data_IF_581978131198
#
_entry.id   IF_581978131198
#
_cell.length_a   1.000
_cell.length_b   1.000
_cell.length_c   1.000
_cell.angle_alpha   90.00
_cell.angle_beta   90.00
_cell.angle_gamma   90.00
#
_symmetry.space_group_name_H-M   'P 1'
#
loop_
_entity.id
_entity.type
_entity.pdbx_description
1 polymer ?
#
# COMPACT_ATOMS: atom_id res chain seq x y z
N UNK A 1 3.30 -19.26 -2.38
CA UNK A 1 1.62 -18.52 -2.01
C UNK A 1 1.28 -20.05 -1.66
N UNK A 2 -0.11 -19.76 -1.21
CA UNK A 2 -1.23 -20.71 -1.12
C UNK A 2 -1.65 -20.66 -2.30
N UNK A 3 -2.29 -21.94 -2.94
CA UNK A 3 -2.56 -21.34 -4.09
C UNK A 3 -4.07 -21.12 -4.41
N UNK A 4 -4.85 -20.19 -5.02
CA UNK A 4 -5.67 -19.60 -5.36
C UNK A 4 -5.64 -17.98 -4.49
N UNK A 5 -4.64 -17.48 -4.37
CA UNK A 5 -4.74 -15.93 -3.89
C UNK A 5 -4.33 -14.74 -4.88
N UNK A 6 -3.53 -15.49 -6.24
CA UNK A 6 -3.57 -14.70 -7.28
C UNK A 6 -4.18 -14.91 -8.16
N UNK A 7 -5.11 -13.80 -8.39
CA UNK A 7 -5.83 -14.18 -9.71
C UNK A 7 -4.93 -14.43 -11.13
N UNK A 8 -5.40 -15.23 -11.95
CA UNK A 8 -4.48 -15.05 -13.33
C UNK A 8 -5.26 -14.98 -14.71
N UNK A 9 -6.53 -14.15 -14.15
CA UNK A 9 -7.40 -13.58 -15.18
C UNK A 9 -6.88 -11.77 -15.21
N UNK A 10 -5.90 -11.48 -14.03
CA UNK A 10 -5.40 -10.26 -14.40
C UNK A 10 -4.37 -9.90 -15.27
N UNK A 11 -4.56 -9.07 -16.12
CA UNK A 11 -3.62 -8.47 -16.86
C UNK A 11 -2.45 -8.03 -16.30
N UNK A 12 -2.67 -7.12 -15.41
CA UNK A 12 -1.12 -7.09 -14.87
C UNK A 12 -0.25 -8.39 -14.20
N UNK A 13 0.79 -8.56 -14.82
CA UNK A 13 1.94 -9.00 -14.61
C UNK A 13 2.67 -9.07 -13.12
N UNK A 14 2.60 -7.82 -12.68
CA UNK A 14 3.51 -7.04 -11.81
C UNK A 14 2.55 -7.34 -10.54
N UNK A 15 3.11 -8.20 -9.37
CA UNK A 15 2.12 -7.98 -8.01
C UNK A 15 3.44 -7.31 -6.81
N UNK A 16 2.25 -6.85 -6.43
CA UNK A 16 2.88 -5.33 -5.20
C UNK A 16 2.67 -6.57 -4.12
N UNK A 17 3.40 -6.21 -3.09
CA UNK A 17 3.15 -7.36 -1.80
C UNK A 17 4.27 -6.43 -0.79
N UNK A 18 4.17 -7.05 0.42
CA UNK A 18 5.15 -6.26 1.30
C UNK A 18 6.06 -6.94 1.55
N UNK A 19 7.19 -6.69 2.06
CA UNK A 19 8.15 -7.67 2.70
C UNK A 19 8.33 -8.82 2.85
N UNK A 20 7.29 -9.12 4.26
CA UNK A 20 6.83 -10.25 4.76
C UNK A 20 5.96 -11.32 3.85
N UNK A 21 5.72 -11.33 2.75
CA UNK A 21 5.58 -11.91 1.50
C UNK A 21 6.56 -12.49 0.80
N UNK A 22 8.00 -12.04 1.44
CA UNK A 22 9.29 -12.41 0.41
C UNK A 22 10.01 -13.62 0.70
N UNK A 23 9.43 -14.40 0.96
CA UNK A 23 10.20 -16.21 0.98
C UNK A 23 10.15 -16.45 -0.03
N UNK A 24 11.36 -17.54 -0.20
CA UNK A 24 11.98 -18.25 -1.50
C UNK A 24 11.01 -18.71 -2.07
N UNK A 25 9.83 -19.81 -1.56
CA UNK A 25 9.05 -20.53 -2.28
C UNK A 25 7.62 -19.60 -2.50
N UNK A 26 7.39 -18.05 -2.31
CA UNK A 26 6.68 -17.05 -2.97
C UNK A 26 6.88 -16.64 -4.00
N UNK A 27 8.68 -16.57 -3.90
CA UNK A 27 9.34 -16.17 -5.46
C UNK A 27 9.34 -17.08 -6.60
N UNK A 28 9.71 -18.37 -5.93
CA UNK A 28 9.72 -19.46 -6.54
C UNK A 28 8.24 -19.48 -7.69
N UNK A 29 7.14 -19.69 -6.48
CA UNK A 29 5.56 -19.94 -7.05
C UNK A 29 5.53 -18.61 -8.05
N UNK A 30 5.81 -17.10 -7.71
CA UNK A 30 5.09 -15.95 -8.63
C UNK A 30 5.99 -16.59 -9.87
N UNK A 31 7.27 -16.58 -10.03
CA UNK A 31 8.16 -17.22 -11.19
C UNK A 31 7.45 -17.80 -12.10
N UNK A 32 7.07 -19.51 -11.41
CA UNK A 32 6.23 -20.81 -12.14
C UNK A 32 5.11 -20.15 -12.99
N UNK A 33 4.12 -19.05 -12.37
CA UNK A 33 3.03 -18.50 -12.54
C UNK A 33 2.89 -17.47 -13.78
N UNK A 34 4.58 -16.62 -14.09
CA UNK A 34 4.55 -15.73 -15.06
C UNK A 34 4.97 -14.33 -14.04
N UNK A 35 4.39 -14.15 -12.77
CA UNK A 35 3.97 -12.70 -11.88
C UNK A 35 5.39 -12.02 -11.60
N UNK A 36 5.45 -10.98 -11.73
CA UNK A 36 7.06 -9.83 -11.95
C UNK A 36 6.70 -9.52 -10.17
N UNK A 37 7.30 -9.87 -9.15
CA UNK A 37 7.24 -9.64 -7.60
C UNK A 37 7.95 -8.46 -7.73
N UNK A 38 7.03 -7.11 -7.16
CA UNK A 38 7.76 -5.97 -6.83
C UNK A 38 7.28 -5.75 -5.36
N UNK A 39 8.35 -6.81 -4.77
CA UNK A 39 8.75 -6.75 -3.21
C UNK A 39 9.56 -5.88 -2.98
N UNK A 40 9.21 -5.46 -1.67
CA UNK A 40 10.48 -4.20 -1.23
C UNK A 40 11.57 -5.13 -0.46
N UNK A 41 12.85 -4.80 -0.78
CA UNK A 41 13.89 -5.52 -0.25
C UNK A 41 14.14 -4.64 1.07
N UNK A 42 14.72 -5.36 1.94
CA UNK A 42 15.31 -4.70 3.39
C UNK A 42 16.64 -4.49 3.49
N UNK A 43 16.78 -2.95 3.44
CA UNK A 43 18.23 -2.76 3.42
C UNK A 43 19.21 -3.18 4.83
N UNK A 44 20.52 -3.79 4.63
CA UNK A 44 21.11 -4.23 5.97
C UNK A 44 21.21 -3.07 6.56
N UNK A 45 21.64 -3.54 7.96
CA UNK A 45 21.58 -2.01 9.11
C UNK A 45 23.13 -1.83 8.85
N UNK A 46 23.26 -0.31 9.13
CA UNK A 46 24.89 0.66 9.22
C UNK A 46 25.10 0.15 7.73
N UNK A 47 24.96 -0.43 6.22
CA UNK A 47 25.29 -0.75 5.70
C UNK A 47 25.27 0.31 4.11
N UNK A 48 26.32 1.12 3.38
CA UNK A 48 26.23 2.12 2.45
C UNK A 48 24.89 1.22 1.36
N UNK A 49 24.16 1.76 0.82
CA UNK A 49 22.67 1.94 -0.01
C UNK A 49 23.12 0.76 -1.32
N UNK A 50 22.62 -0.40 -1.62
CA UNK A 50 23.23 -0.83 -2.54
C UNK A 50 22.58 -1.06 -4.29
N UNK A 51 23.00 -0.54 -5.06
CA UNK A 51 22.42 -0.38 -6.38
C UNK A 51 20.82 -1.02 -6.52
N UNK A 52 20.77 -2.34 -6.06
CA UNK A 52 19.80 -3.45 -6.57
C UNK A 52 18.65 -2.91 -4.97
N UNK A 53 18.79 -1.89 -4.01
CA UNK A 53 17.97 -1.91 -3.08
C UNK A 53 17.24 -0.31 -3.37
N UNK A 54 18.22 0.33 -4.09
CA UNK A 54 18.04 2.08 -5.02
C UNK A 54 16.57 1.53 -5.53
N UNK A 55 16.17 0.75 -6.37
CA UNK A 55 15.02 0.35 -7.05
C UNK A 55 13.83 0.17 -5.82
N UNK A 56 13.91 -0.03 -4.61
CA UNK A 56 12.97 0.23 -4.04
C UNK A 56 12.09 1.97 -3.82
N UNK A 57 13.55 2.76 -4.40
CA UNK A 57 12.76 4.27 -4.02
C UNK A 57 11.56 4.17 -5.31
N UNK A 58 11.30 3.93 -6.23
CA UNK A 58 10.04 3.83 -7.03
C UNK A 58 8.70 3.35 -6.53
N UNK A 59 9.14 2.23 -5.40
CA UNK A 59 8.10 1.48 -4.93
C UNK A 59 7.36 2.01 -3.88
N UNK A 60 8.64 3.46 -3.31
CA UNK A 60 8.17 4.04 -1.90
C UNK A 60 7.52 4.89 -2.05
N UNK A 61 8.08 5.26 -3.01
CA UNK A 61 7.53 6.84 -3.79
C UNK A 61 5.49 6.46 -4.23
N UNK A 62 4.94 4.93 -4.59
CA UNK A 62 3.94 5.19 -5.32
C UNK A 62 3.14 4.41 -3.28
N UNK A 63 4.16 3.78 -2.43
CA UNK A 63 3.50 3.64 -1.23
C UNK A 63 3.45 4.32 -0.25
N UNK A 64 4.20 5.55 -0.70
CA UNK A 64 4.10 6.59 0.45
C UNK A 64 2.67 7.63 0.04
N UNK A 65 2.56 7.41 -1.05
CA UNK A 65 0.78 8.37 -1.24
C UNK A 65 -0.11 7.69 -0.73
N UNK A 66 -0.68 6.19 -0.94
CA UNK A 66 -1.22 5.29 -0.03
C UNK A 66 -1.15 5.48 1.31
N UNK A 67 0.09 5.15 1.89
CA UNK A 67 0.15 5.35 3.48
C UNK A 67 0.48 6.80 4.21
N UNK A 68 0.45 7.53 3.14
CA UNK A 68 0.47 9.07 4.08
C UNK A 68 -1.44 9.12 4.30
N UNK A 69 -1.78 9.03 3.61
CA UNK A 69 -3.99 8.40 3.59
C UNK A 69 -3.93 7.91 4.88
N UNK A 70 -3.59 6.68 5.06
CA UNK A 70 -3.38 5.67 6.23
C UNK A 70 -2.94 6.51 7.84
N UNK A 71 -1.53 6.97 7.39
CA UNK A 71 -1.20 7.76 8.70
C UNK A 71 -2.34 9.13 8.72
N UNK A 72 -2.65 9.58 8.48
CA UNK A 72 -3.86 10.83 8.64
C UNK A 72 -5.03 10.15 9.04
N UNK A 73 -5.37 9.24 8.61
CA UNK A 73 -6.79 8.55 9.22
C UNK A 73 -6.32 7.76 10.65
N UNK A 74 -5.36 7.14 10.56
CA UNK A 74 -5.09 6.07 12.16
C UNK A 74 -4.61 7.66 13.36
N UNK A 75 -3.69 9.26 12.82
CA UNK A 75 -3.40 10.05 13.44
C UNK A 75 -4.63 10.77 13.59
N UNK A 76 -5.24 11.53 12.92
CA UNK A 76 -6.26 12.94 12.88
C UNK A 76 -7.66 12.10 13.22
N UNK A 77 -7.91 10.97 12.41
CA UNK A 77 -9.22 10.66 12.44
C UNK A 77 -9.45 9.29 13.95
N UNK A 78 -8.28 9.23 14.38
CA UNK A 78 -8.50 7.92 15.64
C UNK A 78 -8.64 7.00 14.96
N UNK A 79 -8.86 6.31 13.72
CA UNK A 79 -9.55 5.14 12.85
C UNK A 79 -9.15 3.87 13.86
N UNK A 80 -10.35 3.46 14.73
CA UNK A 80 -10.03 2.27 15.03
C UNK A 80 -11.57 1.47 14.83
N UNK A 81 -10.92 0.32 13.65
CA UNK A 81 -12.33 -0.54 13.37
C UNK A 81 -11.47 -2.03 14.16
N UNK A 82 -13.14 -1.88 15.26
CA UNK A 82 -13.01 -3.27 15.89
C UNK A 82 -14.78 -3.51 15.30
N UNK A 83 -15.16 -4.08 14.38
CA UNK A 83 -16.21 -4.01 14.27
C UNK A 83 -16.42 -6.08 13.94
N UNK A 84 -18.03 -6.53 14.45
CA UNK A 84 -18.30 -7.82 14.25
C UNK A 84 -18.62 -7.84 12.60
N UNK A 85 -19.13 -7.05 12.15
CA UNK A 85 -19.69 -7.52 10.78
C UNK A 85 -18.74 -6.78 9.83
N UNK A 86 -18.65 -7.66 9.01
CA UNK A 86 -17.88 -6.99 7.55
C UNK A 86 -18.51 -5.59 6.84
N UNK A 87 -19.69 -5.70 6.71
CA UNK A 87 -20.15 -4.56 6.55
C UNK A 87 -20.82 -3.16 7.44
N UNK A 88 -20.26 -3.21 8.49
CA UNK A 88 -19.96 -2.43 9.13
C UNK A 88 -18.57 -1.77 8.70
N UNK A 89 -18.00 -2.66 8.93
CA UNK A 89 -16.22 -2.02 8.65
C UNK A 89 -16.30 -1.58 6.98
N UNK A 90 -16.57 -2.08 5.99
CA UNK A 90 -17.25 -1.39 5.31
C UNK A 90 -17.36 -0.04 4.89
N UNK A 91 -17.90 0.11 5.87
CA UNK A 91 -19.01 1.63 5.72
C UNK A 91 -17.81 2.35 6.58
N UNK A 92 -17.31 2.35 7.75
CA UNK A 92 -16.53 2.87 8.70
C UNK A 92 -15.43 3.48 7.59
N UNK A 93 -14.53 1.95 7.01
CA UNK A 93 -13.51 2.79 6.07
C UNK A 93 -13.73 3.09 4.63
N UNK A 94 -15.26 2.80 4.41
CA UNK A 94 -15.56 3.99 3.32
C UNK A 94 -16.01 5.51 3.96
N UNK A 95 -16.21 5.95 4.68
CA UNK A 95 -16.80 7.27 5.43
C UNK A 95 -15.19 7.66 5.84
N UNK A 96 -14.52 6.70 6.60
CA UNK A 96 -12.99 7.37 6.43
C UNK A 96 -12.52 7.77 5.44
N UNK A 97 -12.50 7.16 4.24
CA UNK A 97 -11.94 7.87 2.51
C UNK A 97 -12.71 9.07 2.48
N UNK A 98 -13.72 8.99 2.49
CA UNK A 98 -14.70 10.40 2.20
C UNK A 98 -14.52 11.33 3.01
N UNK A 99 -14.41 11.59 4.38
CA UNK A 99 -13.97 12.60 4.81
C UNK A 99 -12.61 12.83 4.44
N UNK A 100 -11.70 11.92 4.65
CA UNK A 100 -10.12 12.40 3.81
C UNK A 100 -10.15 13.15 2.80
N UNK A 101 -10.80 12.72 2.19
CA UNK A 101 -10.94 13.67 0.28
C UNK A 101 -11.57 14.84 0.46
N UNK A 102 -12.52 15.20 1.38
CA UNK A 102 -13.63 16.25 1.58
C UNK A 102 -12.66 17.23 2.56
N UNK A 103 -11.79 16.45 3.48
CA UNK A 103 -10.44 17.73 3.95
C UNK A 103 -9.63 18.30 3.07
N UNK A 104 -9.01 17.44 2.22
CA UNK A 104 -7.69 17.35 1.24
C UNK A 104 -8.68 18.91 0.20
N UNK A 105 -9.79 18.63 -0.20
CA UNK A 105 -10.60 19.46 -0.88
C UNK A 105 -10.56 20.52 -0.24
N UNK A 106 -11.49 20.79 0.93
CA UNK A 106 -11.23 21.92 1.45
C UNK A 106 -10.04 22.87 1.73
N UNK A 107 -9.10 22.18 2.55
CA UNK A 107 -7.48 22.88 2.25
C UNK A 107 -7.09 23.19 1.06
N UNK A 108 -7.09 22.55 -0.01
CA UNK A 108 -7.03 23.08 -1.51
C UNK A 108 -8.10 23.95 -1.94
N UNK A 109 -9.20 24.25 -1.70
CA UNK A 109 -9.82 25.35 -2.05
C UNK A 109 -9.32 26.95 -0.67
N UNK A 110 -9.40 26.76 0.21
CA UNK A 110 -8.36 27.86 1.31
C UNK A 110 -7.38 28.47 0.85
N UNK A 111 -6.86 27.31 -0.04
CA UNK A 111 -5.05 28.20 -0.40
C UNK A 111 -5.43 28.68 -1.66
N UNK A 112 -6.28 28.26 -2.52
CA UNK A 112 -6.69 28.60 -3.77
C UNK A 112 -7.55 30.36 -3.80
N UNK A 113 -8.02 29.95 -2.27
CA UNK A 113 -8.91 31.78 -2.33
C UNK A 113 -8.48 32.88 -2.05
N UNK A 114 -6.97 32.71 -1.25
CA UNK A 114 -6.08 33.15 -0.88
C UNK A 114 -4.86 33.66 -1.99
N UNK A 115 -4.97 33.40 -3.02
CA UNK A 115 -4.69 34.37 -4.18
C UNK A 115 -5.35 35.68 -4.93
#
# INVERSE_FOLDING_TARGET
MKEGRLDRSHIASDVWADTAYRSKANEASMEKHGFVPKLHREKSHLKPMPHHIQRNAGKSVIRSHVEHVFADQKSQMGLFIRTVGITQATIKIGLANIAYDMRGFLFLKRLGTSA
#
